data_IF_467135668550
#
_entry.id   IF_467135668550
#
_cell.length_a   1.000
_cell.length_b   1.000
_cell.length_c   1.000
_cell.angle_alpha   90.00
_cell.angle_beta   90.00
_cell.angle_gamma   90.00
#
_symmetry.space_group_name_H-M   'P 1'
#
loop_
_entity.id
_entity.type
_entity.pdbx_description
1 polymer ?
#
# COMPACT_ATOMS: atom_id res chain seq x y z
N UNK A 1 13.38 20.04 -3.70
CA UNK A 1 12.01 18.69 -3.57
C UNK A 1 11.10 19.32 -3.29
N UNK A 2 9.68 18.82 -3.61
CA UNK A 2 8.55 19.60 -2.98
C UNK A 2 8.36 18.14 -1.57
N UNK A 3 7.96 18.35 -1.06
CA UNK A 3 7.53 17.62 0.40
C UNK A 3 6.35 17.72 0.56
N UNK A 4 5.74 16.56 1.16
CA UNK A 4 4.32 17.24 1.39
C UNK A 4 4.25 16.93 3.29
N UNK A 5 3.49 17.70 4.18
CA UNK A 5 3.63 17.80 5.48
C UNK A 5 1.83 17.04 5.49
N UNK A 6 1.88 16.35 7.00
CA UNK A 6 0.70 15.62 7.50
C UNK A 6 -0.24 16.99 7.87
N UNK A 7 -1.42 17.14 7.13
CA UNK A 7 -2.83 17.79 7.68
C UNK A 7 -3.05 17.83 9.31
N UNK A 8 -2.87 16.07 9.39
CA UNK A 8 -3.02 15.60 10.88
C UNK A 8 -3.03 14.24 11.15
N UNK A 9 -2.76 13.67 12.63
CA UNK A 9 -2.07 12.55 12.61
C UNK A 9 -2.73 11.03 11.89
N UNK A 10 -3.70 11.37 11.22
CA UNK A 10 -3.79 10.05 10.38
C UNK A 10 -3.40 10.45 8.78
N UNK A 11 -2.90 11.16 8.26
CA UNK A 11 -1.89 11.90 7.25
C UNK A 11 -0.41 10.74 7.38
N UNK A 12 -0.48 11.02 8.54
CA UNK A 12 1.39 10.39 9.10
C UNK A 12 0.93 8.78 9.33
N UNK A 13 -0.12 8.60 10.12
CA UNK A 13 -0.36 6.96 10.39
C UNK A 13 -0.80 5.83 9.33
N UNK A 14 -1.66 7.20 7.97
CA UNK A 14 -1.37 6.39 6.77
C UNK A 14 -0.65 5.92 6.45
N UNK A 15 0.48 6.97 5.60
CA UNK A 15 1.63 7.04 5.37
C UNK A 15 2.44 5.91 5.73
N UNK A 16 3.17 5.97 7.14
CA UNK A 16 3.80 4.49 7.72
C UNK A 16 3.10 3.49 8.01
N UNK A 17 1.91 3.44 7.75
CA UNK A 17 0.80 2.02 7.66
C UNK A 17 1.14 1.68 5.93
N UNK A 18 0.95 2.37 4.87
CA UNK A 18 1.45 1.92 3.63
C UNK A 18 2.72 1.30 3.84
N UNK A 19 3.87 2.49 4.22
CA UNK A 19 5.16 1.91 4.01
C UNK A 19 5.52 0.40 4.50
N UNK A 20 4.85 0.21 5.64
CA UNK A 20 5.07 -0.86 6.47
C UNK A 20 3.94 -2.37 5.82
N UNK A 21 3.12 -1.77 5.30
CA UNK A 21 2.89 -3.14 4.59
C UNK A 21 3.19 -3.55 3.11
N UNK A 22 3.43 -2.26 2.75
CA UNK A 22 4.58 -2.19 1.47
C UNK A 22 5.70 -3.34 1.84
N UNK A 23 6.00 -3.14 2.40
CA UNK A 23 7.71 -3.99 3.23
C UNK A 23 7.13 -5.70 3.62
N UNK A 24 5.69 -5.75 4.39
CA UNK A 24 5.62 -6.99 4.77
C UNK A 24 5.30 -7.73 3.23
N UNK A 25 4.53 -7.54 2.33
CA UNK A 25 4.13 -7.73 1.02
C UNK A 25 5.34 -8.08 0.63
N UNK A 26 6.53 -7.52 0.44
CA UNK A 26 7.71 -7.32 -0.08
C UNK A 26 8.28 -9.02 0.42
N UNK A 27 8.30 -8.66 1.63
CA UNK A 27 9.27 -9.93 2.53
C UNK A 27 8.01 -11.25 1.66
N UNK A 28 7.01 -11.28 1.92
CA UNK A 28 6.02 -12.63 1.62
C UNK A 28 6.27 -12.96 0.46
N UNK A 29 6.87 -12.16 -0.69
CA UNK A 29 6.74 -11.86 -2.28
C UNK A 29 8.42 -12.72 -2.10
N UNK A 30 9.09 -12.21 -1.34
CA UNK A 30 11.25 -12.74 -1.59
C UNK A 30 10.83 -14.16 -1.04
N UNK A 31 9.97 -14.65 -0.05
CA UNK A 31 10.04 -15.83 0.83
C UNK A 31 9.14 -16.83 0.58
N UNK A 32 8.04 -16.41 0.58
CA UNK A 32 6.53 -16.98 -0.51
C UNK A 32 6.80 -17.76 -0.92
N UNK A 33 6.42 -19.01 -1.23
CA UNK A 33 6.38 -20.05 -2.24
C UNK A 33 5.36 -19.31 -3.69
N UNK A 34 6.00 -19.58 -4.64
CA UNK A 34 5.74 -19.10 -5.97
C UNK A 34 4.20 -20.01 -5.94
N UNK A 35 3.46 -18.72 -6.34
CA UNK A 35 2.31 -18.98 -7.04
C UNK A 35 1.63 -20.27 -7.27
N UNK A 36 0.63 -21.07 -6.72
CA UNK A 36 0.27 -22.64 -6.81
C UNK A 36 -0.24 -22.60 -8.28
N UNK A 37 -1.01 -21.09 -8.55
CA UNK A 37 -1.93 -21.37 -9.93
C UNK A 37 -2.28 -20.08 -10.31
N UNK A 38 -3.03 -19.77 -11.51
CA UNK A 38 -3.61 -18.62 -11.99
C UNK A 38 -4.62 -17.73 -11.45
N UNK A 39 -5.39 -19.11 -11.12
CA UNK A 39 -6.89 -18.30 -10.53
C UNK A 39 -6.82 -16.86 -9.20
N UNK A 40 -5.43 -17.13 -8.30
CA UNK A 40 -5.48 -16.66 -7.29
C UNK A 40 -4.93 -14.73 -7.83
N UNK A 41 -3.99 -14.95 -8.92
CA UNK A 41 -3.84 -13.92 -10.07
C UNK A 41 -4.19 -12.48 -10.03
N UNK A 42 -5.77 -13.06 -10.75
CA UNK A 42 -6.63 -12.03 -11.23
C UNK A 42 -6.92 -11.25 -9.74
N UNK A 43 -7.33 -11.68 -8.56
CA UNK A 43 -7.74 -11.26 -7.40
C UNK A 43 -6.69 -10.54 -6.97
N UNK A 44 -5.43 -10.56 -7.28
CA UNK A 44 -4.30 -10.06 -6.46
C UNK A 44 -4.50 -8.48 -7.11
N UNK A 45 -4.40 -9.02 -9.12
CA UNK A 45 -4.38 -7.82 -9.82
C UNK A 45 -5.86 -6.60 -9.31
N UNK A 46 -6.70 -7.49 -8.94
CA UNK A 46 -7.69 -6.16 -8.61
C UNK A 46 -7.84 -5.73 -7.34
N UNK A 47 -7.08 -6.48 -6.16
CA UNK A 47 -6.84 -5.70 -4.97
C UNK A 47 -6.15 -4.55 -5.31
N UNK A 48 -5.04 -4.39 -6.19
CA UNK A 48 -4.19 -3.52 -6.29
C UNK A 48 -4.80 -1.71 -6.34
N UNK A 49 -6.21 -1.68 -6.58
CA UNK A 49 -6.97 -0.81 -6.20
C UNK A 49 -7.06 -0.12 -4.80
N UNK A 50 -7.02 -0.97 -4.15
CA UNK A 50 -6.80 -0.67 -2.32
C UNK A 50 -5.80 0.47 -2.09
N UNK A 51 -4.56 0.15 -3.21
CA UNK A 51 -3.47 0.93 -2.87
C UNK A 51 -4.07 2.60 -3.00
N UNK A 52 -4.78 2.49 -4.66
CA UNK A 52 -4.89 4.11 -5.27
C UNK A 52 -5.81 4.41 -4.35
N UNK A 53 -6.79 3.97 -3.74
CA UNK A 53 -7.77 4.43 -2.46
C UNK A 53 -7.14 4.73 -1.01
N UNK A 54 -5.90 3.98 -0.80
CA UNK A 54 -5.73 4.43 0.06
C UNK A 54 -4.44 5.11 -0.06
N UNK A 55 -3.68 5.63 -1.20
CA UNK A 55 -3.24 6.83 -1.64
C UNK A 55 -3.40 7.92 -1.52
N UNK A 56 -4.92 7.80 -2.36
CA UNK A 56 -5.72 9.25 -2.38
C UNK A 56 -6.20 9.65 -0.37
N UNK A 57 -6.90 9.00 0.16
CA UNK A 57 -6.67 9.34 1.56
C UNK A 57 -5.78 9.61 2.31
N UNK A 58 -4.40 9.42 1.56
CA UNK A 58 -2.85 9.94 2.32
C UNK A 58 -2.98 11.42 1.73
N UNK A 59 -2.97 11.14 0.50
CA UNK A 59 -2.75 12.86 -0.22
C UNK A 59 -4.12 13.72 0.51
N UNK A 60 -5.46 13.38 0.78
CA UNK A 60 -6.69 14.19 1.60
C UNK A 60 -6.08 14.63 2.82
N UNK A 61 -5.30 13.37 3.38
CA UNK A 61 -4.59 14.56 4.94
C UNK A 61 -3.28 15.13 4.62
N UNK A 62 -2.96 15.06 3.27
CA UNK A 62 -1.63 15.84 3.62
C UNK A 62 -1.31 17.25 2.96
N UNK A 63 -0.38 17.89 2.72
CA UNK A 63 -0.06 19.08 2.06
C UNK A 63 1.16 19.59 1.06
#
# INVERSE_FOLDING_TARGET
>A
IRTTRSKNKKGNIGLWALIIFLAVIYLLNVFGPPPPSEGPIAYMGLSMWLLVAWGYWIDRNRE
#
